data_IF_603365983184
#
_entry.id   IF_603365983184
#
_cell.length_a   1.000
_cell.length_b   1.000
_cell.length_c   1.000
_cell.angle_alpha   90.00
_cell.angle_beta   90.00
_cell.angle_gamma   90.00
#
_symmetry.space_group_name_H-M   'P 1'
#
loop_
_entity.id
_entity.type
_entity.pdbx_description
1 polymer ?
#
# COMPACT_ATOMS: atom_id res chain seq x y z
N UNK A 1 -24.97 18.89 20.75
CA UNK A 1 -23.91 18.80 19.71
C UNK A 1 -23.27 17.34 20.03
N UNK A 2 -21.75 17.39 20.46
CA UNK A 2 -21.06 16.80 21.19
C UNK A 2 -21.73 15.57 22.01
N UNK A 3 -22.61 15.85 22.60
CA UNK A 3 -23.44 15.28 23.75
C UNK A 3 -24.57 13.97 23.11
N UNK A 4 -24.52 14.48 21.58
CA UNK A 4 -25.86 13.90 21.09
C UNK A 4 -25.21 12.93 20.19
N UNK A 5 -23.74 13.46 19.60
CA UNK A 5 -22.51 12.41 19.15
C UNK A 5 -22.00 11.23 19.76
N UNK A 6 -21.78 11.52 21.25
CA UNK A 6 -21.50 10.54 21.83
C UNK A 6 -22.64 9.52 22.02
N UNK A 7 -23.71 9.97 22.17
CA UNK A 7 -24.87 9.05 22.34
C UNK A 7 -25.05 8.15 21.20
N UNK A 8 -24.90 9.07 20.31
CA UNK A 8 -25.06 8.25 18.71
C UNK A 8 -24.29 6.85 18.75
N UNK A 9 -22.77 7.78 19.10
CA UNK A 9 -21.49 6.64 19.31
C UNK A 9 -21.64 5.40 19.96
N UNK A 10 -21.99 5.51 20.92
CA UNK A 10 -22.22 4.29 22.34
C UNK A 10 -22.93 3.41 22.13
N UNK A 11 -24.46 3.90 20.89
CA UNK A 11 -24.70 3.15 20.36
C UNK A 11 -25.30 2.01 19.15
N UNK A 12 -23.48 2.95 18.06
CA UNK A 12 -23.12 1.96 16.98
C UNK A 12 -22.38 1.70 17.48
N UNK A 13 -21.06 1.72 18.37
CA UNK A 13 -20.28 1.16 18.80
C UNK A 13 -20.01 0.67 20.33
N UNK A 14 -21.56 -0.34 20.91
CA UNK A 14 -21.49 -0.93 21.88
C UNK A 14 -20.31 -1.70 22.76
N UNK A 15 -19.80 -2.24 21.73
CA UNK A 15 -17.93 -3.04 22.37
C UNK A 15 -17.00 -2.24 22.31
N UNK A 16 -17.52 -0.76 21.88
CA UNK A 16 -16.22 0.31 22.18
C UNK A 16 -16.01 1.15 23.33
N UNK A 17 -14.67 1.73 23.63
CA UNK A 17 -14.90 2.39 24.63
C UNK A 17 -14.74 4.30 24.14
N UNK A 18 -15.75 4.62 25.01
CA UNK A 18 -15.82 6.23 24.14
C UNK A 18 -15.54 6.95 24.77
N UNK A 19 -14.38 8.15 24.41
CA UNK A 19 -13.76 8.79 25.21
C UNK A 19 -14.61 10.49 24.73
N UNK A 20 -14.17 11.74 25.55
CA UNK A 20 -14.57 12.75 25.52
C UNK A 20 -13.69 13.99 25.61
N UNK A 21 -13.16 14.69 24.07
CA UNK A 21 -12.36 15.62 24.19
C UNK A 21 -10.78 15.03 24.85
N UNK A 22 -10.57 13.63 23.73
CA UNK A 22 -9.78 12.62 24.36
C UNK A 22 -8.11 12.93 23.64
N UNK A 23 -7.29 12.85 23.75
CA UNK A 23 -5.92 13.39 22.98
C UNK A 23 -5.21 11.12 23.12
N UNK A 24 -4.98 11.25 21.78
CA UNK A 24 -4.66 9.75 22.25
C UNK A 24 -2.86 9.86 21.95
N UNK A 25 -2.31 8.73 22.52
CA UNK A 25 -0.63 8.69 22.61
C UNK A 25 -0.21 8.67 20.98
N UNK A 26 -0.64 8.37 20.17
CA UNK A 26 -0.07 8.17 18.74
C UNK A 26 -0.68 9.51 17.50
N UNK A 27 -1.76 10.10 18.35
CA UNK A 27 -1.66 11.37 17.56
C UNK A 27 -1.88 12.82 18.30
N UNK A 28 -0.88 13.91 18.28
CA UNK A 28 -1.29 14.89 19.21
C UNK A 28 -2.04 15.85 19.10
N UNK A 29 -3.47 15.50 18.70
CA UNK A 29 -4.59 15.88 18.39
C UNK A 29 -5.69 15.46 19.38
N UNK A 30 -6.49 16.43 20.08
CA UNK A 30 -7.43 16.20 20.58
C UNK A 30 -8.79 16.09 19.74
N UNK A 31 -9.17 14.61 19.81
CA UNK A 31 -10.96 14.53 19.40
C UNK A 31 -11.93 14.58 19.77
N UNK A 32 -12.92 15.45 19.55
CA UNK A 32 -14.08 15.92 19.69
C UNK A 32 -14.39 14.73 20.97
N UNK A 33 -14.65 13.48 20.42
CA UNK A 33 -15.19 12.26 20.53
C UNK A 33 -14.44 11.18 20.01
N UNK A 34 -13.82 10.43 20.92
CA UNK A 34 -12.88 8.95 20.41
C UNK A 34 -13.41 7.93 20.84
N UNK A 35 -13.39 7.18 19.83
CA UNK A 35 -13.88 5.64 19.84
C UNK A 35 -12.86 4.53 20.03
N UNK A 36 -12.66 4.23 20.99
CA UNK A 36 -11.58 3.29 20.98
C UNK A 36 -11.92 1.33 20.99
N UNK A 37 -11.10 1.02 20.45
CA UNK A 37 -11.61 -0.18 19.94
C UNK A 37 -10.27 -1.50 21.02
N UNK A 38 -11.16 -2.14 21.73
CA UNK A 38 -9.82 -3.39 22.35
C UNK A 38 -9.09 -3.86 21.24
N UNK A 39 -9.15 -4.15 20.13
CA UNK A 39 -8.20 -4.51 19.32
C UNK A 39 -8.63 -4.06 17.92
N UNK A 40 -7.39 -3.36 17.13
CA UNK A 40 -7.77 -2.68 15.59
C UNK A 40 -8.78 -3.46 15.11
N UNK A 41 -10.03 -3.01 14.53
CA UNK A 41 -10.81 -3.32 13.12
C UNK A 41 -10.58 -3.18 12.11
N UNK A 42 -10.48 -3.39 11.09
CA UNK A 42 -10.53 -3.10 9.70
C UNK A 42 -11.93 -2.60 9.22
N UNK A 43 -12.23 -1.88 8.27
CA UNK A 43 -10.70 -0.27 7.82
C UNK A 43 -10.33 0.66 8.60
N UNK A 44 -11.44 0.44 9.77
CA UNK A 44 -11.31 1.49 10.70
C UNK A 44 -10.17 1.88 12.11
N UNK A 45 -9.26 0.89 11.72
CA UNK A 45 -8.06 0.87 12.63
C UNK A 45 -8.02 0.51 14.33
N UNK A 46 -7.04 1.43 15.82
CA UNK A 46 -7.31 1.25 16.46
C UNK A 46 -8.55 1.78 17.00
N UNK A 47 -9.20 2.98 16.49
CA UNK A 47 -10.30 3.47 16.93
C UNK A 47 -10.88 4.60 15.49
N UNK A 48 -12.06 5.36 15.72
CA UNK A 48 -12.42 6.26 15.17
C UNK A 48 -12.67 7.49 16.19
N UNK A 49 -11.75 8.99 15.46
CA UNK A 49 -11.77 10.03 15.88
C UNK A 49 -13.14 10.45 15.44
N UNK A 50 -14.19 11.19 16.09
CA UNK A 50 -15.25 12.15 15.83
C UNK A 50 -14.77 13.76 16.12
N UNK A 51 -14.94 14.09 15.22
CA UNK A 51 -15.14 15.64 14.56
C UNK A 51 -15.89 16.36 14.76
N UNK A 52 -16.26 17.16 15.74
CA UNK A 52 -17.34 18.22 15.23
C UNK A 52 -17.11 19.26 14.92
N UNK A 53 -17.50 19.66 13.52
CA UNK A 53 -17.40 20.92 13.01
C UNK A 53 -18.10 22.03 13.03
N UNK A 54 -18.81 22.83 14.39
CA UNK A 54 -19.88 23.83 14.09
C UNK A 54 -19.28 25.72 14.33
N UNK A 55 -19.32 26.25 13.15
CA UNK A 55 -19.14 27.51 13.04
C UNK A 55 -17.64 27.74 13.23
N UNK A 56 -16.54 26.50 12.95
CA UNK A 56 -15.48 26.83 12.98
C UNK A 56 -14.25 26.70 11.40
N UNK A 57 -14.45 27.89 10.63
CA UNK A 57 -13.99 27.70 9.62
C UNK A 57 -12.00 27.64 9.44
N UNK A 58 -11.88 27.44 10.99
CA UNK A 58 -10.30 27.74 10.94
C UNK A 58 -9.48 26.53 10.78
N UNK A 59 -10.47 24.99 10.97
CA UNK A 59 -10.12 23.84 11.23
C UNK A 59 -9.13 23.16 9.81
N UNK A 60 -8.15 22.87 9.72
CA UNK A 60 -7.48 22.56 8.83
C UNK A 60 -8.04 21.06 8.75
N UNK A 61 -8.64 20.67 7.47
CA UNK A 61 -9.45 19.19 7.38
C UNK A 61 -8.63 18.13 7.29
N UNK A 62 -7.66 18.48 6.09
CA UNK A 62 -6.86 17.45 5.65
C UNK A 62 -5.48 17.20 6.50
N UNK A 63 -4.91 18.24 6.90
CA UNK A 63 -3.97 18.20 8.32
C UNK A 63 -4.42 17.08 9.23
N UNK A 64 -5.52 17.71 9.64
CA UNK A 64 -6.01 16.61 11.25
C UNK A 64 -6.75 15.61 10.45
N UNK A 65 -7.15 15.17 9.70
CA UNK A 65 -7.19 13.95 9.09
C UNK A 65 -6.20 13.19 8.65
N UNK A 66 -5.10 13.73 8.42
CA UNK A 66 -3.84 12.78 7.92
C UNK A 66 -3.42 12.45 9.37
N UNK A 67 -3.15 13.17 10.32
CA UNK A 67 -2.52 13.20 11.50
C UNK A 67 -3.54 12.04 11.89
N UNK A 68 -4.50 11.63 12.37
CA UNK A 68 -5.51 10.16 12.51
C UNK A 68 -5.23 9.11 11.84
N UNK A 69 -5.00 9.45 11.06
CA UNK A 69 -4.79 8.12 9.72
C UNK A 69 -3.52 7.67 9.78
N UNK A 70 -2.70 8.64 10.23
CA UNK A 70 -0.86 8.10 10.49
C UNK A 70 -1.10 7.56 11.89
N UNK A 71 -1.87 7.91 12.76
CA UNK A 71 -1.76 7.64 14.46
C UNK A 71 -2.63 6.12 14.17
N UNK A 72 -3.24 5.70 12.96
CA UNK A 72 -3.60 3.97 13.03
C UNK A 72 -5.35 4.49 13.36
N UNK A 73 -6.11 5.52 13.23
CA UNK A 73 -7.45 6.18 13.26
C UNK A 73 -8.28 6.19 12.16
N UNK A 74 -9.54 6.13 12.05
CA UNK A 74 -10.27 6.34 11.37
C UNK A 74 -10.95 7.91 12.42
N UNK A 75 -11.65 8.70 10.89
CA UNK A 75 -12.31 9.77 11.21
C UNK A 75 -13.51 10.18 10.34
N UNK A 76 -14.66 10.61 11.73
CA UNK A 76 -15.82 11.14 11.26
C UNK A 76 -16.00 12.47 11.40
N UNK A 77 -16.01 13.42 10.32
CA UNK A 77 -16.31 14.79 10.58
C UNK A 77 -18.26 14.89 10.81
N UNK A 78 -18.87 15.73 11.67
CA UNK A 78 -20.33 15.72 12.07
C UNK A 78 -20.13 17.34 11.46
N UNK A 79 -20.94 17.66 10.60
CA UNK A 79 -21.30 19.04 10.49
C UNK A 79 -22.69 19.53 11.17
N UNK A 80 -23.00 20.73 11.18
CA UNK A 80 -24.06 20.91 11.53
C UNK A 80 -25.69 20.36 10.74
N UNK A 81 -25.24 20.12 9.51
CA UNK A 81 -26.33 19.03 8.98
C UNK A 81 -26.56 17.64 9.05
N UNK A 82 -25.63 17.21 10.12
CA UNK A 82 -25.19 15.89 10.30
C UNK A 82 -26.61 16.00 11.21
N UNK A 83 -26.89 16.45 11.94
CA UNK A 83 -27.58 16.66 13.21
C UNK A 83 -29.22 17.03 12.52
N UNK A 84 -30.09 16.11 13.26
CA UNK A 84 -31.69 15.37 13.24
C UNK A 84 -32.14 16.94 14.22
N UNK A 85 -32.84 18.11 13.77
CA UNK A 85 -33.50 19.38 14.09
C UNK A 85 -33.13 20.57 13.97
N UNK A 86 -33.66 21.93 14.71
CA UNK A 86 -33.16 22.62 14.47
C UNK A 86 -32.36 23.31 15.42
N UNK A 87 -31.31 24.18 15.22
CA UNK A 87 -30.57 24.77 16.53
C UNK A 87 -31.10 25.86 17.28
N UNK A 88 -30.77 25.34 18.52
CA UNK A 88 -30.15 24.67 19.01
C UNK A 88 -30.56 23.38 19.39
N UNK A 89 -32.07 22.60 19.36
CA UNK A 89 -33.10 21.98 19.73
C UNK A 89 -32.27 20.66 18.81
N UNK A 90 -31.59 20.22 18.81
CA UNK A 90 -30.67 19.20 18.29
C UNK A 90 -31.33 17.87 19.10
N UNK A 91 -32.15 16.83 18.18
CA UNK A 91 -32.47 15.44 19.20
C UNK A 91 -31.83 14.55 18.82
N UNK A 92 -30.75 14.23 17.42
CA UNK A 92 -30.08 13.34 16.84
C UNK A 92 -29.30 13.11 16.07
N UNK A 93 -28.40 12.71 15.80
CA UNK A 93 -26.68 12.89 14.70
C UNK A 93 -27.22 11.70 13.62
N UNK A 94 -27.18 11.90 12.66
CA UNK A 94 -26.78 10.54 11.27
C UNK A 94 -25.10 10.83 11.55
N UNK A 95 -24.53 9.93 11.46
CA UNK A 95 -23.03 9.37 11.30
C UNK A 95 -22.67 9.00 9.90
N UNK A 96 -22.04 10.11 9.07
CA UNK A 96 -21.66 9.25 7.57
C UNK A 96 -20.88 8.42 7.86
N UNK A 97 -20.40 7.64 6.93
CA UNK A 97 -19.44 6.40 6.77
C UNK A 97 -18.06 7.17 7.07
N UNK A 98 -17.44 6.75 7.93
CA UNK A 98 -16.00 7.34 8.95
C UNK A 98 -15.27 7.25 7.17
N UNK A 99 -14.44 8.16 7.38
CA UNK A 99 -12.84 7.73 6.26
C UNK A 99 -12.33 7.06 7.14
N UNK A 100 -11.76 5.96 6.03
CA UNK A 100 -11.13 4.76 6.98
C UNK A 100 -9.70 4.79 6.88
N UNK A 101 -8.92 4.90 8.03
CA UNK A 101 -7.27 4.37 8.28
C UNK A 101 -6.62 3.76 7.20
N UNK A 102 -7.89 2.40 6.72
CA UNK A 102 -7.09 1.81 5.54
C UNK A 102 -7.36 2.52 4.03
N UNK A 103 -6.42 2.49 2.79
CA UNK A 103 -5.26 2.18 2.60
C UNK A 103 -4.45 3.43 3.79
N UNK A 104 -4.55 4.45 3.99
CA UNK A 104 -4.05 5.93 3.98
C UNK A 104 -2.93 5.09 5.07
N UNK A 105 -3.40 5.26 6.58
CA UNK A 105 -2.67 5.20 7.63
C UNK A 105 -1.64 3.72 7.15
N UNK A 106 -1.79 2.88 6.43
CA UNK A 106 -0.74 2.44 6.32
C UNK A 106 0.88 2.35 6.40
N UNK A 107 1.79 2.46 6.72
CA UNK A 107 3.08 2.01 6.91
C UNK A 107 3.20 2.42 5.49
N UNK A 108 3.54 3.28 4.78
CA UNK A 108 3.68 3.57 3.72
C UNK A 108 5.47 3.70 3.34
N UNK A 109 6.13 3.32 4.70
CA UNK A 109 7.64 3.67 5.02
C UNK A 109 7.89 4.95 5.62
N UNK A 110 9.57 5.43 5.22
CA UNK A 110 9.74 6.05 6.02
C UNK A 110 9.30 7.20 4.33
N UNK A 111 8.67 8.81 5.02
CA UNK A 111 8.71 9.94 4.14
C UNK A 111 10.18 10.60 4.01
N UNK A 112 9.85 10.64 2.56
CA UNK A 112 11.39 11.07 1.52
C UNK A 112 12.12 12.11 2.56
N UNK A 113 11.42 12.89 3.01
CA UNK A 113 11.90 13.99 3.71
C UNK A 113 11.68 14.24 5.01
N UNK A 114 12.50 14.24 5.89
CA UNK A 114 11.61 14.53 7.72
C UNK A 114 10.98 15.53 7.85
N UNK A 115 10.98 16.48 6.66
CA UNK A 115 9.16 17.74 6.79
C UNK A 115 8.49 17.48 5.58
N UNK A 116 8.40 15.80 5.47
CA UNK A 116 7.22 16.27 3.78
C UNK A 116 5.80 16.08 5.16
N UNK A 117 4.56 17.19 4.90
CA UNK A 117 3.85 17.10 4.97
C UNK A 117 2.88 15.77 5.19
N UNK A 118 1.93 15.06 6.62
CA UNK A 118 1.72 14.07 6.68
C UNK A 118 0.70 13.57 5.69
N UNK A 119 -0.09 14.70 5.19
CA UNK A 119 -0.95 14.31 3.75
C UNK A 119 -0.30 14.28 3.16
N UNK A 120 0.63 14.66 2.31
CA UNK A 120 1.87 14.04 1.16
C UNK A 120 2.31 13.00 1.39
N UNK A 121 2.65 12.78 2.82
CA UNK A 121 3.23 11.33 2.72
C UNK A 121 2.57 10.31 2.74
N UNK A 122 0.63 10.18 3.35
CA UNK A 122 -0.23 9.41 3.01
C UNK A 122 -1.04 9.37 1.61
N UNK A 123 -0.43 10.42 1.34
CA UNK A 123 -0.84 10.85 -0.13
C UNK A 123 -2.51 10.50 -0.35
N UNK A 124 -3.14 11.41 0.74
CA UNK A 124 -4.63 12.25 1.06
C UNK A 124 -4.66 13.55 0.92
N UNK A 125 -5.63 13.66 -0.20
CA UNK A 125 -5.76 14.68 -1.09
C UNK A 125 -7.11 15.27 -0.35
N UNK A 126 -7.30 16.64 -0.68
CA UNK A 126 -8.59 17.62 0.15
C UNK A 126 -9.80 17.02 -1.03
N UNK A 127 -9.62 16.47 -2.34
CA UNK A 127 -10.21 15.83 -3.42
C UNK A 127 -10.88 14.51 -2.87
N UNK A 128 -10.39 13.50 -2.01
CA UNK A 128 -10.35 12.77 -1.47
C UNK A 128 -11.22 12.64 -0.59
N UNK A 129 -10.82 14.06 0.38
CA UNK A 129 -12.13 14.29 1.99
C UNK A 129 -13.28 14.49 1.25
N UNK A 130 -13.16 15.73 -0.20
CA UNK A 130 -14.29 16.34 -0.64
C UNK A 130 -15.52 14.55 -1.43
N UNK A 131 -14.76 13.77 -1.82
CA UNK A 131 -15.72 12.70 -2.03
C UNK A 131 -16.32 12.05 -1.16
N UNK A 132 -15.30 11.52 -0.19
CA UNK A 132 -15.52 11.04 1.07
C UNK A 132 -17.25 11.57 1.72
N UNK A 133 -17.06 12.81 1.56
CA UNK A 133 -18.21 14.28 2.25
C UNK A 133 -19.00 15.03 1.45
N UNK A 134 -19.66 13.68 0.88
CA UNK A 134 -20.53 14.76 -0.25
C UNK A 134 -21.49 15.87 -0.09
N UNK A 135 -21.78 16.35 1.52
CA UNK A 135 -22.36 17.89 2.36
C UNK A 135 -21.77 18.49 2.74
N UNK A 136 -19.92 18.42 1.94
CA UNK A 136 -19.30 19.71 2.56
C UNK A 136 -20.07 20.72 1.44
N UNK A 137 -20.32 22.06 2.32
CA UNK A 137 -20.48 23.30 2.19
C UNK A 137 -18.79 24.15 1.58
N UNK A 138 -18.82 24.29 -0.32
CA UNK A 138 -18.06 25.16 -0.60
C UNK A 138 -17.59 26.15 0.29
N UNK A 139 -16.30 26.74 0.52
CA UNK A 139 -15.59 27.61 0.51
C UNK A 139 -15.15 27.83 2.44
N UNK A 140 -15.29 26.76 3.01
CA UNK A 140 -14.37 25.94 4.03
C UNK A 140 -13.01 25.44 4.24
N UNK A 141 -12.86 25.33 2.51
CA UNK A 141 -11.08 25.66 2.72
C UNK A 141 -10.76 27.00 2.20
N UNK A 142 -10.08 27.34 2.90
CA UNK A 142 -8.73 28.26 2.85
C UNK A 142 -7.49 27.72 2.95
N UNK A 143 -6.54 27.20 2.21
CA UNK A 143 -4.98 27.69 1.67
C UNK A 143 -4.64 28.99 2.42
N UNK A 144 -3.77 28.57 3.04
CA UNK A 144 -2.93 29.80 3.80
C UNK A 144 -1.71 29.45 5.18
N UNK A 145 -0.19 29.19 4.13
CA UNK A 145 0.93 29.29 4.63
C UNK A 145 1.82 29.53 5.72
N UNK A 146 2.55 28.41 6.99
CA UNK A 146 3.14 28.76 7.59
C UNK A 146 3.07 29.61 9.15
N UNK A 147 3.91 29.36 10.23
CA UNK A 147 5.36 28.69 10.29
C UNK A 147 5.56 27.37 11.34
N UNK A 148 6.94 26.91 11.45
CA UNK A 148 7.18 26.22 12.77
C UNK A 148 7.73 26.02 13.64
N UNK A 149 7.46 25.02 14.37
CA UNK A 149 7.97 24.55 15.76
C UNK A 149 8.96 25.48 17.16
N UNK A 150 8.57 25.43 18.27
CA UNK A 150 9.65 24.37 19.12
C UNK A 150 9.49 23.28 20.02
N UNK A 151 10.72 22.30 20.18
CA UNK A 151 11.10 21.80 21.15
C UNK A 151 10.45 21.15 22.05
N UNK A 152 11.01 20.50 23.41
CA UNK A 152 11.94 19.07 23.29
C UNK A 152 11.18 18.49 24.74
N UNK A 153 11.64 17.23 24.77
CA UNK A 153 12.35 16.55 25.85
C UNK A 153 11.16 15.15 26.36
N UNK A 154 12.41 13.90 26.29
CA UNK A 154 12.55 13.43 27.74
C UNK A 154 11.91 11.66 27.98
N UNK A 155 12.57 10.77 27.57
CA UNK A 155 12.76 9.68 28.03
C UNK A 155 12.19 8.75 29.29
N UNK A 156 11.59 7.32 28.71
CA UNK A 156 11.80 6.33 29.63
C UNK A 156 11.12 5.05 29.03
N UNK A 157 11.87 3.58 28.77
CA UNK A 157 11.37 2.23 29.43
C UNK A 157 11.26 1.58 28.09
N UNK A 158 10.90 0.03 28.35
CA UNK A 158 10.27 -0.62 27.22
C UNK A 158 9.43 -1.31 27.22
N UNK A 159 8.27 -1.44 26.52
CA UNK A 159 7.24 -1.87 26.33
C UNK A 159 7.53 -2.96 25.08
N UNK A 160 6.61 -3.72 24.83
CA UNK A 160 7.50 -4.71 23.61
C UNK A 160 7.40 -4.76 22.16
N UNK A 161 8.26 -5.11 21.84
CA UNK A 161 8.75 -5.04 20.43
C UNK A 161 7.36 -5.21 19.37
N UNK A 162 6.74 -4.12 19.04
CA UNK A 162 6.39 -4.74 18.08
C UNK A 162 7.08 -3.79 16.86
N UNK A 163 7.68 -4.47 15.94
CA UNK A 163 8.28 -4.02 14.35
C UNK A 163 7.44 -3.81 13.80
N UNK A 164 7.46 -3.22 12.91
CA UNK A 164 6.44 -2.60 11.64
C UNK A 164 6.69 -3.91 10.65
N UNK A 165 7.35 -4.54 10.97
CA UNK A 165 7.28 -5.79 10.34
C UNK A 165 6.72 -7.07 11.12
N UNK A 166 5.56 -6.66 11.40
CA UNK A 166 4.48 -8.30 12.18
C UNK A 166 3.48 -7.99 10.79
N UNK A 167 3.75 -8.65 10.32
CA UNK A 167 2.76 -8.70 8.74
C UNK A 167 0.86 -8.57 8.79
N UNK A 168 0.64 -7.70 8.38
CA UNK A 168 -0.69 -6.81 7.95
C UNK A 168 -1.57 -8.25 7.48
N UNK A 169 -2.21 -8.85 8.39
CA UNK A 169 -2.93 -9.82 8.01
C UNK A 169 -4.81 -9.77 7.36
N UNK A 170 -4.54 -8.74 6.40
CA UNK A 170 -5.64 -8.53 5.67
C UNK A 170 -6.54 -9.52 5.71
N UNK A 171 -7.45 -9.55 6.56
CA UNK A 171 -8.78 -10.64 6.41
C UNK A 171 -9.28 -10.13 5.71
N UNK A 172 -9.44 -9.84 4.00
CA UNK A 172 -9.97 -9.58 3.27
C UNK A 172 -10.55 -10.89 2.53
N UNK A 173 -12.10 -10.92 2.14
CA UNK A 173 -12.75 -11.69 1.07
C UNK A 173 -12.02 -10.99 0.03
N UNK A 174 -11.42 -12.10 -0.49
CA UNK A 174 -11.14 -12.09 -1.84
C UNK A 174 -11.01 -11.67 -2.97
N UNK A 175 -12.81 -11.77 -3.07
CA UNK A 175 -13.86 -11.70 -3.97
C UNK A 175 -14.23 -10.20 -4.17
N UNK A 176 -13.93 -9.28 -3.39
CA UNK A 176 -14.32 -8.13 -3.06
C UNK A 176 -12.92 -7.24 -4.48
N UNK A 177 -13.57 -6.48 -4.67
CA UNK A 177 -13.15 -5.42 -6.33
C UNK A 177 -11.99 -4.68 -5.53
N UNK A 178 -12.31 -4.37 -4.17
CA UNK A 178 -11.27 -2.85 -4.11
C UNK A 178 -10.52 -3.65 -3.02
N UNK A 179 -9.65 -5.03 -2.68
CA UNK A 179 -8.83 -5.97 -2.25
C UNK A 179 -7.57 -6.07 -3.37
N UNK A 180 -7.98 -6.22 -4.72
CA UNK A 180 -6.99 -6.36 -5.18
C UNK A 180 -5.80 -5.10 -5.76
N UNK A 181 -6.77 -3.93 -5.84
CA UNK A 181 -6.50 -2.15 -6.01
C UNK A 181 -5.76 -2.21 -4.60
N UNK A 182 -6.06 -2.77 -3.17
CA UNK A 182 -5.59 -2.17 -2.01
C UNK A 182 -3.81 -3.11 -1.83
N UNK A 183 -4.10 -4.25 -2.03
CA UNK A 183 -3.07 -5.19 -2.32
C UNK A 183 -1.81 -4.70 -3.12
N UNK A 184 -2.60 -3.92 -4.08
CA UNK A 184 -1.34 -3.51 -5.63
C UNK A 184 -0.94 -2.27 -4.78
N UNK A 185 -1.29 -1.52 -4.02
CA UNK A 185 -0.84 0.24 -3.73
C UNK A 185 -0.09 -0.64 -2.36
N UNK A 186 -0.42 -1.18 -1.62
CA UNK A 186 0.65 -2.15 -0.21
C UNK A 186 1.74 -2.88 -0.91
N UNK A 187 1.96 -3.47 -1.89
CA UNK A 187 3.22 -4.26 -2.47
C UNK A 187 3.76 -2.53 -3.77
N UNK A 188 3.03 -1.90 -4.15
CA UNK A 188 3.96 -0.07 -4.82
C UNK A 188 4.68 0.18 -3.81
N UNK A 189 4.28 0.33 -2.50
CA UNK A 189 5.19 0.86 -1.27
C UNK A 189 6.46 -0.18 -1.02
N UNK A 190 5.70 -1.58 -0.81
CA UNK A 190 7.13 -2.13 -0.50
C UNK A 190 8.29 -2.38 -1.82
N UNK A 191 7.69 -1.97 -2.88
CA UNK A 191 8.61 -1.93 -3.98
C UNK A 191 9.27 -0.95 -3.82
N UNK A 192 8.44 0.39 -3.23
CA UNK A 192 9.49 1.60 -3.30
C UNK A 192 10.23 1.66 -2.05
N UNK A 193 9.86 1.00 -1.41
CA UNK A 193 11.36 1.06 0.30
C UNK A 193 12.07 0.30 0.04
N UNK A 194 12.29 -1.10 -1.01
CA UNK A 194 13.55 -1.37 -1.24
C UNK A 194 14.14 -0.81 -3.11
N UNK A 195 13.38 0.15 -3.16
CA UNK A 195 14.21 0.87 -3.98
C UNK A 195 15.27 1.58 -3.19
N UNK A 196 14.52 2.02 -2.24
CA UNK A 196 15.32 3.06 -1.60
C UNK A 196 16.81 2.73 -0.68
N UNK A 197 16.32 1.17 -0.67
CA UNK A 197 17.64 0.18 -0.41
C UNK A 197 18.61 0.29 -1.30
N UNK A 198 18.40 -0.02 -2.74
CA UNK A 198 18.96 -0.17 -3.28
C UNK A 198 19.69 1.06 -4.21
N UNK A 199 19.36 1.95 -3.93
CA UNK A 199 19.95 3.22 -4.69
C UNK A 199 20.70 3.90 -5.19
N UNK A 200 22.17 3.70 -4.06
CA UNK A 200 23.31 4.24 -3.86
C UNK A 200 24.28 2.84 -4.86
N UNK A 201 23.76 1.84 -4.34
CA UNK A 201 24.37 0.75 -5.46
C UNK A 201 24.29 0.71 -6.90
N UNK A 202 23.01 1.10 -6.88
CA UNK A 202 22.72 0.87 -8.37
C UNK A 202 23.04 2.28 -9.40
N UNK A 203 23.35 3.57 -8.73
CA UNK A 203 23.57 4.57 -9.51
C UNK A 203 25.33 4.32 -9.81
N UNK A 204 25.46 3.85 -8.96
CA UNK A 204 27.64 3.69 -9.03
C UNK A 204 27.62 2.57 -10.43
N UNK A 205 26.94 1.69 -9.81
CA UNK A 205 26.54 0.76 -10.97
C UNK A 205 26.39 0.72 -12.44
N UNK A 206 25.63 1.91 -12.97
CA UNK A 206 24.75 2.44 -14.32
C UNK A 206 25.96 3.16 -14.85
N UNK A 207 26.61 4.56 -14.21
CA UNK A 207 27.77 4.62 -14.84
C UNK A 207 29.13 3.95 -15.30
N UNK A 208 29.19 2.50 -15.00
CA UNK A 208 30.25 1.70 -14.86
C UNK A 208 29.57 0.80 -16.76
N UNK A 209 27.96 0.22 -16.62
CA UNK A 209 27.78 -0.18 -17.51
C UNK A 209 27.83 0.64 -18.95
N UNK A 210 27.28 2.03 -18.63
CA UNK A 210 26.84 2.56 -19.98
C UNK A 210 28.67 3.30 -20.30
N UNK A 211 29.80 2.95 -19.35
CA UNK A 211 30.97 3.48 -20.08
C UNK A 211 31.40 1.77 -20.37
N UNK A 212 30.97 0.41 -20.71
CA UNK A 212 31.61 -0.63 -20.85
C UNK A 212 30.78 -1.02 -21.61
N UNK A 213 29.19 -0.46 -22.45
CA UNK A 213 28.63 -0.85 -23.30
C UNK A 213 28.38 -2.72 -23.50
N UNK A 214 28.15 -2.77 -22.13
CA UNK A 214 27.87 -4.80 -22.45
C UNK A 214 26.55 -4.62 -21.84
N UNK A 215 26.12 -5.73 -22.67
CA UNK A 215 24.56 -6.12 -22.23
C UNK A 215 24.87 -6.94 -20.68
N UNK A 216 24.22 -6.19 -20.00
CA UNK A 216 23.66 -6.08 -18.36
C UNK A 216 22.62 -6.33 -18.64
N UNK A 217 22.45 -7.54 -16.98
CA UNK A 217 21.03 -8.14 -16.79
C UNK A 217 20.77 -7.99 -15.46
N UNK A 218 19.91 -7.66 -14.79
CA UNK A 218 19.61 -7.83 -13.65
C UNK A 218 18.73 -9.68 -13.59
N UNK A 219 19.07 -10.68 -12.34
CA UNK A 219 18.66 -11.58 -12.75
C UNK A 219 18.48 -12.44 -11.08
N UNK A 220 17.23 -13.24 -10.43
CA UNK A 220 17.27 -13.78 -9.56
C UNK A 220 17.05 -15.11 -10.08
N UNK A 221 17.63 -15.70 -9.20
CA UNK A 221 17.42 -17.65 -9.49
C UNK A 221 16.76 -17.56 -7.97
N UNK A 222 15.25 -18.01 -8.51
CA UNK A 222 14.30 -19.10 -7.45
C UNK A 222 14.46 -20.39 -7.20
N UNK A 223 14.63 -20.53 -5.88
CA UNK A 223 14.94 -21.98 -5.56
C UNK A 223 13.47 -23.09 -5.08
N UNK A 224 13.41 -24.07 -5.94
CA UNK A 224 11.99 -25.04 -5.38
C UNK A 224 12.81 -25.73 -4.51
N UNK A 225 11.78 -26.07 -3.46
CA UNK A 225 11.51 -27.29 -2.22
C UNK A 225 12.53 -28.91 -3.02
N UNK A 226 12.17 -28.95 -4.36
CA UNK A 226 12.50 -30.55 -4.70
C UNK A 226 14.21 -30.03 -5.61
N UNK A 227 14.74 -28.90 -5.51
CA UNK A 227 16.28 -28.47 -5.94
C UNK A 227 16.30 -28.18 -7.54
N UNK A 228 14.78 -28.24 -8.23
CA UNK A 228 14.75 -27.07 -9.29
C UNK A 228 14.68 -26.04 -8.90
N UNK A 229 15.48 -25.26 -10.30
CA UNK A 229 15.44 -23.56 -9.74
C UNK A 229 14.88 -22.68 -11.50
N UNK A 230 14.38 -22.03 -11.17
CA UNK A 230 14.05 -20.87 -12.42
C UNK A 230 14.87 -19.60 -11.90
N UNK A 231 15.42 -18.68 -13.40
CA UNK A 231 15.91 -17.69 -13.44
C UNK A 231 15.11 -16.52 -14.18
N UNK A 232 15.06 -15.85 -13.69
CA UNK A 232 14.15 -14.24 -14.10
C UNK A 232 15.47 -13.24 -14.10
N UNK A 233 15.69 -13.01 -15.52
CA UNK A 233 16.81 -12.44 -16.00
C UNK A 233 15.74 -11.17 -16.73
N UNK A 234 16.26 -9.81 -16.69
CA UNK A 234 15.96 -8.39 -17.06
C UNK A 234 16.85 -7.66 -17.58
N UNK A 235 16.87 -7.83 -18.89
CA UNK A 235 17.48 -6.78 -20.00
C UNK A 235 17.83 -5.52 -19.45
N UNK A 236 19.04 -4.73 -18.92
CA UNK A 236 19.01 -3.16 -18.54
C UNK A 236 20.03 -2.43 -19.41
N UNK A 237 20.03 -2.87 -20.51
CA UNK A 237 21.12 -2.15 -21.66
C UNK A 237 20.34 -0.52 -22.26
N UNK A 238 21.00 0.08 -22.04
CA UNK A 238 20.29 1.45 -22.87
C UNK A 238 19.72 1.57 -24.08
N UNK A 239 20.21 0.61 -24.62
CA UNK A 239 19.07 0.55 -26.39
C UNK A 239 17.82 -0.38 -26.19
N UNK A 240 16.54 0.28 -26.85
CA UNK A 240 15.06 -0.58 -27.07
C UNK A 240 15.49 -2.23 -27.68
N UNK A 241 16.69 -2.76 -26.74
CA UNK A 241 16.83 -4.27 -27.29
C UNK A 241 17.10 -5.02 -25.56
N UNK A 242 16.53 -4.08 -24.72
CA UNK A 242 16.19 -5.22 -23.98
C UNK A 242 15.05 -6.37 -23.73
N UNK A 243 15.64 -7.50 -23.04
CA UNK A 243 15.13 -8.64 -23.54
C UNK A 243 14.65 -9.31 -21.91
N UNK A 244 13.44 -9.92 -21.61
CA UNK A 244 13.12 -11.06 -20.30
C UNK A 244 13.52 -12.17 -21.12
N UNK A 245 14.59 -12.66 -19.94
CA UNK A 245 14.91 -13.96 -20.37
C UNK A 245 14.21 -14.47 -19.21
N UNK A 246 13.42 -15.91 -19.43
CA UNK A 246 13.06 -16.61 -18.25
C UNK A 246 13.89 -18.12 -18.58
N UNK A 247 14.56 -18.82 -17.33
CA UNK A 247 15.01 -20.05 -17.37
C UNK A 247 14.49 -21.17 -16.23
N UNK A 248 14.02 -22.23 -16.92
CA UNK A 248 14.04 -23.29 -16.33
C UNK A 248 14.81 -24.15 -16.13
N UNK A 249 15.33 -24.66 -14.89
CA UNK A 249 16.29 -25.69 -14.81
C UNK A 249 15.77 -26.65 -13.93
N UNK A 250 15.44 -28.13 -14.43
CA UNK A 250 14.52 -28.62 -13.73
C UNK A 250 15.35 -30.07 -14.24
N UNK A 251 15.84 -30.83 -13.22
CA UNK A 251 16.55 -32.04 -13.58
C UNK A 251 17.68 -31.66 -14.48
N UNK A 252 17.68 -32.63 -15.44
CA UNK A 252 19.20 -32.26 -16.00
C UNK A 252 19.00 -31.37 -17.77
N UNK A 253 17.57 -30.47 -18.01
CA UNK A 253 17.41 -29.61 -19.02
C UNK A 253 17.68 -28.81 -18.50
N UNK A 254 17.89 -27.63 -19.48
CA UNK A 254 17.46 -26.01 -19.42
C UNK A 254 16.02 -25.96 -20.40
N UNK A 255 15.21 -24.83 -19.97
CA UNK A 255 14.37 -24.54 -21.35
C UNK A 255 14.26 -23.07 -20.53
N UNK A 256 14.00 -22.38 -21.75
CA UNK A 256 14.69 -21.20 -22.17
C UNK A 256 13.24 -20.52 -22.73
N UNK A 257 12.63 -19.06 -21.91
CA UNK A 257 11.90 -18.30 -22.60
C UNK A 257 12.49 -17.47 -22.98
N UNK A 258 11.75 -15.98 -23.93
CA UNK A 258 12.37 -15.07 -24.40
C UNK A 258 11.15 -14.11 -24.94
N UNK A 259 10.85 -12.79 -24.02
CA UNK A 259 10.45 -11.36 -24.54
C UNK A 259 11.21 -10.13 -24.88
N UNK A 260 11.10 -9.50 -26.26
CA UNK A 260 11.57 -8.20 -26.10
C UNK A 260 11.13 -7.15 -24.70
N UNK A 261 12.03 -6.85 -24.10
CA UNK A 261 11.61 -5.74 -23.19
C UNK A 261 10.52 -4.80 -23.22
N UNK A 262 10.75 -3.93 -25.12
CA UNK A 262 9.37 -3.03 -25.20
C UNK A 262 10.23 -1.69 -23.98
N UNK A 263 9.13 -0.82 -24.34
CA UNK A 263 9.50 0.82 -23.77
C UNK A 263 8.59 0.63 -21.82
N UNK A 264 7.91 -0.61 -21.85
CA UNK A 264 7.51 -0.64 -20.77
C UNK A 264 7.56 -1.90 -19.45
N UNK A 265 9.23 -2.62 -19.87
CA UNK A 265 9.86 -3.49 -18.97
C UNK A 265 8.86 -3.51 -17.61
N UNK A 266 9.59 -2.25 -17.18
CA UNK A 266 9.49 -2.02 -15.45
C UNK A 266 7.98 -2.30 -15.23
N UNK A 267 7.08 -1.28 -15.82
CA UNK A 267 5.68 -1.47 -15.32
C UNK A 267 4.92 -3.14 -15.31
N UNK A 268 5.52 -3.37 -16.63
CA UNK A 268 4.72 -5.12 -16.70
C UNK A 268 5.60 -6.06 -15.57
N UNK A 269 7.11 -6.00 -15.67
CA UNK A 269 7.39 -6.63 -14.33
C UNK A 269 6.92 -6.18 -13.08
N UNK A 270 6.75 -5.37 -12.61
CA UNK A 270 5.53 -4.69 -11.36
C UNK A 270 4.19 -5.78 -11.56
N UNK A 271 3.45 -5.58 -12.70
CA UNK A 271 2.23 -6.25 -12.64
C UNK A 271 2.52 -7.90 -12.42
N UNK A 272 3.12 -8.32 -12.98
CA UNK A 272 3.44 -9.56 -13.33
C UNK A 272 3.81 -10.01 -11.59
N UNK A 273 4.43 -9.21 -11.04
CA UNK A 273 5.04 -9.81 -9.45
C UNK A 273 3.42 -9.65 -8.50
N UNK A 274 3.21 -8.35 -8.99
CA UNK A 274 1.68 -7.97 -8.26
C UNK A 274 1.13 -9.04 -8.09
N UNK A 275 0.57 -9.59 -9.47
CA UNK A 275 -0.27 -10.37 -9.54
C UNK A 275 -0.14 -11.81 -8.76
N UNK A 276 1.24 -12.56 -9.14
CA UNK A 276 1.83 -13.29 -8.31
C UNK A 276 1.80 -13.48 -6.77
N UNK A 277 1.99 -12.24 -6.44
CA UNK A 277 2.16 -12.05 -4.95
C UNK A 277 0.34 -11.78 -4.68
N UNK A 278 -0.37 -11.36 -4.98
CA UNK A 278 -2.11 -11.38 -4.76
C UNK A 278 -2.49 -12.72 -4.57
N UNK A 279 -2.42 -13.50 -5.68
CA UNK A 279 -2.45 -14.96 -6.03
C UNK A 279 -1.87 -16.10 -4.67
N UNK A 280 -0.59 -15.60 -4.49
CA UNK A 280 0.10 -16.06 -3.51
C UNK A 280 -0.82 -15.85 -1.59
N UNK A 281 -1.27 -14.87 -1.45
CA UNK A 281 -1.41 -14.10 -0.51
C UNK A 281 -3.23 -14.97 -0.76
N UNK A 282 -3.84 -14.94 -1.87
CA UNK A 282 -5.19 -15.73 -1.57
C UNK A 282 -5.03 -16.75 -1.32
N UNK A 283 -4.06 -17.77 -1.52
CA UNK A 283 -4.08 -19.36 -1.22
C UNK A 283 -3.76 -19.31 0.31
N UNK A 284 -3.06 -18.77 0.24
CA UNK A 284 -2.49 -18.93 2.67
C UNK A 284 -3.88 -18.05 2.64
N UNK A 285 -4.54 -17.29 2.53
CA UNK A 285 -5.60 -17.28 3.42
C UNK A 285 -6.64 -18.11 2.95
N UNK A 286 -6.42 -18.75 2.29
CA UNK A 286 -8.19 -19.44 1.70
C UNK A 286 -8.14 -20.85 2.89
N UNK A 287 -9.51 -21.05 3.60
CA UNK A 287 -9.77 -22.10 4.32
C UNK A 287 -10.27 -23.19 2.99
N UNK A 288 -9.21 -24.13 2.96
CA UNK A 288 -9.59 -24.93 2.19
C UNK A 288 -10.61 -25.24 0.83
N UNK A 289 -11.68 -24.09 0.53
CA UNK A 289 -12.83 -24.32 -0.03
C UNK A 289 -12.63 -22.72 -1.23
N UNK A 290 -12.31 -22.95 -2.46
CA UNK A 290 -12.51 -22.21 -3.48
C UNK A 290 -12.05 -20.76 -4.06
N UNK A 291 -10.75 -20.57 -3.96
CA UNK A 291 -10.40 -19.44 -4.76
C UNK A 291 -10.14 -20.39 -6.13
N UNK A 292 -10.67 -20.20 -7.00
CA UNK A 292 -10.39 -20.98 -8.82
C UNK A 292 -10.20 -19.98 -9.86
N UNK A 293 -9.87 -18.54 -9.38
CA UNK A 293 -9.46 -17.88 -10.36
C UNK A 293 -8.14 -17.50 -11.17
N UNK A 294 -8.56 -17.84 -12.19
CA UNK A 294 -6.97 -17.57 -12.71
C UNK A 294 -7.02 -15.68 -13.06
N UNK A 295 -5.62 -15.41 -12.99
CA UNK A 295 -4.86 -14.31 -13.92
C UNK A 295 -4.41 -14.52 -15.00
N UNK A 296 -5.28 -13.71 -16.28
CA UNK A 296 -4.59 -13.94 -17.42
C UNK A 296 -3.98 -12.18 -17.52
N UNK A 297 -2.60 -12.01 -17.96
CA UNK A 297 -1.89 -10.53 -18.34
C UNK A 297 -0.60 -11.29 -19.21
N UNK A 298 0.22 -9.98 -19.34
CA UNK A 298 1.44 -10.13 -20.39
C UNK A 298 2.45 -9.91 -19.85
N UNK A 299 3.68 -10.20 -19.48
CA UNK A 299 5.02 -10.18 -19.14
C UNK A 299 5.44 -9.60 -20.45
N UNK A 300 5.77 -7.84 -20.73
CA UNK A 300 6.14 -8.07 -21.90
C UNK A 300 5.32 -7.91 -23.23
N UNK A 301 6.34 -9.25 -24.18
CA UNK A 301 4.80 -10.02 -25.12
C UNK A 301 4.52 -11.23 -24.90
N UNK A 302 5.09 -11.73 -23.54
CA UNK A 302 4.94 -13.23 -23.16
C UNK A 302 3.54 -13.41 -22.13
N UNK A 303 2.33 -13.67 -22.89
CA UNK A 303 1.35 -14.06 -22.10
C UNK A 303 1.47 -15.07 -21.32
N UNK A 304 0.60 -14.93 -19.98
CA UNK A 304 1.22 -15.72 -18.35
C UNK A 304 -0.66 -15.60 -18.21
N UNK A 305 -0.57 -17.31 -17.39
CA UNK A 305 -1.86 -17.04 -16.54
C UNK A 305 -1.36 -17.93 -15.38
N UNK A 306 -2.03 -17.01 -13.61
CA UNK A 306 -1.34 -16.94 -12.72
C UNK A 306 -2.50 -17.81 -11.99
N UNK A 307 -2.38 -18.97 -11.21
CA UNK A 307 -3.61 -19.76 -10.64
C UNK A 307 -3.24 -20.17 -9.23
N UNK A 308 -3.82 -20.77 -8.37
CA UNK A 308 -3.43 -21.66 -7.43
C UNK A 308 -2.24 -23.24 -7.63
N UNK A 309 -1.49 -23.20 -7.12
CA UNK A 309 -1.12 -24.36 -7.02
C UNK A 309 -1.27 -25.14 -6.05
N UNK A 310 -1.14 -25.15 -4.54
CA UNK A 310 -0.64 -25.09 -3.57
C UNK A 310 -1.26 -24.27 -2.69
N UNK A 311 -2.17 -24.66 -1.46
CA UNK A 311 -1.89 -24.14 -0.35
C UNK A 311 -0.98 -22.48 -0.07
N UNK A 312 0.34 -22.89 -0.73
CA UNK A 312 1.28 -22.07 -0.03
C UNK A 312 2.19 -21.66 -1.66
N UNK A 313 1.89 -21.55 -2.69
CA UNK A 313 2.07 -21.67 -3.67
C UNK A 313 1.47 -21.35 -5.35
N UNK A 314 1.73 -20.55 -5.62
CA UNK A 314 1.48 -20.15 -7.13
C UNK A 314 1.65 -20.46 -8.57
N UNK A 315 1.13 -21.18 -9.26
CA UNK A 315 1.22 -21.77 -10.90
C UNK A 315 1.56 -20.73 -11.63
N UNK A 316 2.56 -20.41 -12.58
CA UNK A 316 2.42 -19.47 -13.79
C UNK A 316 2.75 -20.32 -14.64
N UNK A 317 1.74 -19.93 -15.82
CA UNK A 317 2.30 -20.73 -16.95
C UNK A 317 2.59 -19.95 -17.66
N UNK A 318 3.64 -20.08 -18.29
CA UNK A 318 3.85 -18.92 -19.70
C UNK A 318 3.97 -19.13 -21.30
N UNK A 319 3.50 -18.32 -22.34
CA UNK A 319 3.25 -18.90 -23.36
C UNK A 319 4.21 -17.96 -24.42
N UNK A 320 5.24 -18.83 -24.91
CA UNK A 320 6.18 -18.37 -26.20
C UNK A 320 5.86 -19.10 -27.25
N UNK A 321 6.02 -17.85 -28.48
CA UNK A 321 6.24 -18.39 -29.85
C UNK A 321 5.70 -20.14 -29.80
N UNK A 322 7.13 -21.01 -29.72
CA UNK A 322 7.15 -22.32 -29.55
C UNK A 322 7.10 -22.89 -28.56
N UNK A 323 6.87 -22.68 -27.44
CA UNK A 323 7.01 -23.11 -26.37
C UNK A 323 6.22 -22.97 -24.86
N UNK A 324 5.93 -23.82 -24.39
CA UNK A 324 5.19 -23.10 -22.56
C UNK A 324 6.29 -23.49 -21.72
N UNK A 325 5.90 -22.40 -20.87
CA UNK A 325 6.83 -22.96 -19.57
C UNK A 325 6.18 -22.62 -18.47
N UNK A 326 5.96 -23.36 -17.44
CA UNK A 326 5.33 -23.48 -15.81
C UNK A 326 6.11 -23.75 -15.03
N UNK A 327 5.98 -22.65 -14.05
CA UNK A 327 6.80 -22.06 -12.92
C UNK A 327 6.05 -22.38 -11.84
N UNK A 328 6.57 -22.63 -10.67
CA UNK A 328 5.71 -22.42 -9.00
C UNK A 328 6.72 -21.19 -8.44
N UNK A 329 5.79 -20.35 -7.81
CA UNK A 329 6.08 -19.78 -6.85
C UNK A 329 6.05 -19.97 -5.60
N UNK A 330 6.59 -19.75 -4.57
CA UNK A 330 6.26 -19.96 -3.17
C UNK A 330 6.23 -18.90 -2.50
N UNK A 331 5.68 -18.67 -1.43
CA UNK A 331 5.88 -18.00 0.09
C UNK A 331 7.21 -16.65 -0.02
N UNK A 332 8.53 -17.43 0.45
CA UNK A 332 9.62 -17.34 0.12
C UNK A 332 10.05 -16.53 -0.78
N UNK A 333 9.68 -16.91 -2.32
CA UNK A 333 10.21 -16.14 -3.25
C UNK A 333 9.67 -14.73 -2.93
N UNK A 334 8.66 -14.07 -2.83
CA UNK A 334 8.07 -12.61 -2.75
C UNK A 334 9.06 -11.52 -2.22
N UNK A 335 9.90 -11.97 -1.77
CA UNK A 335 10.80 -10.59 -1.08
C UNK A 335 11.95 -10.67 -2.33
N UNK A 336 12.61 -11.94 -3.07
CA UNK A 336 13.27 -11.67 -3.87
C UNK A 336 12.67 -11.26 -5.06
N UNK A 337 11.20 -11.56 -5.31
CA UNK A 337 10.60 -11.34 -7.02
C UNK A 337 10.36 -9.54 -6.52
N UNK A 338 10.28 -9.01 -5.32
CA UNK A 338 9.52 -7.26 -5.26
C UNK A 338 11.24 -6.64 -5.15
N UNK A 339 12.47 -7.38 -4.43
CA UNK A 339 13.24 -6.68 -4.72
C UNK A 339 14.26 -6.68 -6.22
N UNK A 340 13.82 -7.63 -6.95
CA UNK A 340 14.45 -7.54 -8.50
C UNK A 340 13.41 -6.30 -9.16
N UNK A 341 12.03 -6.89 -8.49
CA UNK A 341 11.12 -5.92 -9.34
C UNK A 341 12.40 -4.16 -9.09
N UNK A 342 12.21 -3.84 -8.04
CA UNK A 342 12.78 -2.68 -7.50
C UNK A 342 14.37 -2.07 -8.16
N UNK A 343 14.89 -3.20 -8.38
CA UNK A 343 16.25 -2.85 -9.36
C UNK A 343 15.95 -2.28 -10.36
N UNK A 344 14.78 -3.04 -11.30
CA UNK A 344 14.48 -3.03 -12.27
C UNK A 344 13.69 -1.26 -12.77
N UNK A 345 12.87 -1.21 -11.65
CA UNK A 345 12.30 0.13 -11.77
C UNK A 345 13.63 1.41 -11.36
N UNK A 346 14.28 1.05 -10.14
CA UNK A 346 14.69 2.66 -10.28
C UNK A 346 15.72 2.68 -11.61
N UNK A 347 16.08 1.09 -12.13
CA UNK A 347 17.14 1.54 -13.56
C UNK A 347 16.18 2.42 -14.60
N UNK A 348 15.47 1.63 -14.88
CA UNK A 348 14.05 2.72 -15.75
C UNK A 348 13.34 3.54 -15.35
N UNK A 349 13.15 3.92 -14.19
CA UNK A 349 12.78 5.20 -13.47
C UNK A 349 13.93 6.41 -13.67
N UNK A 350 15.02 6.07 -13.33
CA UNK A 350 15.69 7.37 -13.29
C UNK A 350 15.74 7.76 -14.36
N UNK A 351 14.53 8.53 -14.83
CA UNK A 351 14.89 9.51 -16.33
C UNK A 351 15.86 10.97 -15.54
N UNK A 352 16.87 11.15 -17.19
CA UNK A 352 17.53 12.15 -16.72
C UNK A 352 16.28 13.84 -16.93
N UNK A 353 17.23 14.42 -16.00
CA UNK A 353 16.53 15.86 -16.35
C UNK A 353 17.87 16.06 -17.30
N UNK A 354 18.15 16.15 -18.54
CA UNK A 354 18.70 17.32 -19.55
C UNK A 354 18.55 18.22 -19.12
N UNK A 355 20.21 18.25 -18.38
CA UNK A 355 20.55 19.54 -18.53
C UNK A 355 21.55 20.14 -19.92
#
# INVERSE_FOLDING_TARGET
MKSIAVDKVQKEYPDATVHVEFVTDEVPRRADVFVEFEHPKRPLGSGIAVEVQYQNEQKDFVETTASYLDGGCSVIWLFEENYVGTHPDYEDVELPEPLPVWPFGVPHGEPESPNTPIPDYLGVTESDLIEALPNHVDGQVTLTDFPATPEEDEETDPLPEWSREKALRLNLSVDCPGVRAVHRAWLEGKIQHESKSHRGTLEDRRDIVESEARPTYFSHRFTRDDGDTFELSIGVTPSENGEVIIRNYSGTGENKLRSPAGTSIATSLTEFAMDICYVLECVNAATTEEWSQQIDSELCELPYVVSPATIEAASIKLEGKDDTMEMTFYQSHRKPLLELCAKVRLWHGCQRVQL
#
